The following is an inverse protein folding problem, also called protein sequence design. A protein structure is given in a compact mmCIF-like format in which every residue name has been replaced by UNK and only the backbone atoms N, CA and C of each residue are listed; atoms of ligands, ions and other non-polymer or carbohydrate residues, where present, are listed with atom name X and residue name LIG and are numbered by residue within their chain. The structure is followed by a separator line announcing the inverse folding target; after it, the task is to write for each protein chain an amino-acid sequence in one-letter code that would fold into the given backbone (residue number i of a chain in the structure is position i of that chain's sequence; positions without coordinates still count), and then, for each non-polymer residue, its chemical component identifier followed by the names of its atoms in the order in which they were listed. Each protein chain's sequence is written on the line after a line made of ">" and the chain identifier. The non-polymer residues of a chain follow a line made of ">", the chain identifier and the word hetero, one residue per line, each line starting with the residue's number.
data_IF_154958329654
#
_entry.id   IF_154958329654
#
_cell.length_a   1.000
_cell.length_b   1.000
_cell.length_c   1.000
_cell.angle_alpha   90.00
_cell.angle_beta   90.00
_cell.angle_gamma   90.00
#
_symmetry.space_group_name_H-M   'P 1'
#
loop_
_entity.id
_entity.type
_entity.pdbx_description
1 polymer ?
#
# COMPACT_ATOMS: atom_id res chain seq x y z
N UNK A 1 13.86 -8.13 -12.34
CA UNK A 1 13.38 -7.28 -11.01
C UNK A 1 11.67 -6.52 -11.79
N UNK A 2 10.89 -6.77 -10.98
CA UNK A 2 9.33 -6.23 -10.97
C UNK A 2 9.47 -4.91 -11.32
N UNK A 3 8.97 -4.27 -12.22
CA UNK A 3 9.19 -2.46 -12.56
C UNK A 3 7.73 -2.07 -11.66
N UNK A 4 6.46 -2.49 -11.17
CA UNK A 4 5.79 -2.48 -9.70
C UNK A 4 6.33 -2.53 -8.69
N UNK A 5 6.24 -1.84 -7.69
CA UNK A 5 6.31 -1.45 -6.45
C UNK A 5 5.28 -1.30 -5.44
N UNK A 6 5.16 -1.71 -4.34
CA UNK A 6 4.54 -1.45 -3.15
C UNK A 6 5.15 -1.01 -2.58
N UNK A 7 5.49 0.27 -2.33
CA UNK A 7 6.32 1.18 -0.89
C UNK A 7 4.75 1.15 0.36
N UNK A 8 5.52 0.65 1.25
CA UNK A 8 4.76 0.38 2.81
C UNK A 8 5.94 1.37 3.63
N UNK A 9 5.40 2.48 4.11
CA UNK A 9 5.43 3.43 5.17
C UNK A 9 5.40 2.32 6.46
N UNK A 10 7.20 2.22 7.05
CA UNK A 10 7.23 0.91 7.96
C UNK A 10 7.29 1.93 9.07
N UNK A 11 7.52 3.12 9.38
CA UNK A 11 7.24 4.09 10.61
C UNK A 11 5.83 4.39 11.09
N UNK A 12 4.75 3.79 9.99
CA UNK A 12 3.17 4.52 9.98
C UNK A 12 2.89 4.00 11.54
N UNK A 13 2.52 4.43 12.51
CA UNK A 13 1.41 3.84 13.67
C UNK A 13 0.23 4.98 13.93
N UNK A 14 -0.77 4.05 14.28
CA UNK A 14 -2.12 4.55 14.70
C UNK A 14 -1.49 5.44 15.72
N UNK A 15 -2.58 6.85 15.91
CA UNK A 15 -2.20 8.30 16.80
C UNK A 15 -2.39 7.21 18.19
N UNK A 16 -1.85 6.43 18.91
CA UNK A 16 -2.01 6.37 20.33
C UNK A 16 -0.52 7.30 20.97
N UNK A 17 -0.58 8.16 21.68
CA UNK A 17 0.07 8.71 22.40
C UNK A 17 1.00 7.54 23.57
N UNK A 18 0.38 6.72 23.89
CA UNK A 18 0.71 5.75 24.90
C UNK A 18 1.40 4.49 24.25
N UNK A 19 1.93 4.17 22.91
CA UNK A 19 2.20 3.21 22.34
C UNK A 19 3.80 2.57 23.27
N UNK A 20 3.89 1.48 23.77
CA UNK A 20 5.08 0.82 24.53
C UNK A 20 5.89 0.61 23.29
N UNK A 21 7.37 0.86 23.68
CA UNK A 21 8.52 1.06 22.60
C UNK A 21 8.91 -0.23 22.15
N UNK A 22 8.56 -1.05 22.72
CA UNK A 22 8.94 -2.36 22.16
C UNK A 22 7.50 -3.30 21.30
N UNK A 23 6.36 -2.57 20.71
CA UNK A 23 6.06 -3.35 20.25
C UNK A 23 6.09 -2.67 18.64
N UNK A 24 6.03 -3.86 17.47
CA UNK A 24 6.05 -3.24 15.73
C UNK A 24 5.34 -2.10 16.06
N UNK A 25 5.66 -1.29 14.91
CA UNK A 25 4.92 -0.43 14.19
C UNK A 25 3.47 -1.13 13.64
N UNK A 26 2.19 -0.41 13.53
CA UNK A 26 1.35 -0.61 12.29
C UNK A 26 1.94 -1.05 10.67
N UNK A 27 2.80 -0.31 10.68
CA UNK A 27 3.06 -0.31 9.36
C UNK A 27 3.95 -1.67 9.00
N UNK A 28 5.13 -1.98 10.28
CA UNK A 28 5.61 -3.27 10.53
C UNK A 28 4.94 -4.43 10.35
N UNK A 29 3.91 -4.20 11.27
CA UNK A 29 2.82 -5.41 10.99
C UNK A 29 2.35 -5.58 9.89
N UNK A 30 2.07 -4.48 8.96
CA UNK A 30 1.57 -4.41 7.72
C UNK A 30 2.42 -5.34 6.86
N UNK A 31 3.68 -4.81 6.81
CA UNK A 31 4.80 -5.44 6.03
C UNK A 31 5.18 -7.00 5.80
N UNK A 32 5.32 -7.07 7.52
CA UNK A 32 4.76 -8.81 7.68
C UNK A 32 3.85 -9.68 6.83
N UNK A 33 2.58 -8.76 7.42
CA UNK A 33 1.49 -9.54 6.90
C UNK A 33 1.47 -9.96 5.38
N UNK A 34 1.80 -8.71 4.79
CA UNK A 34 2.06 -8.42 3.29
C UNK A 34 3.22 -9.90 2.40
N UNK A 35 4.41 -10.04 3.29
CA UNK A 35 5.21 -10.83 3.01
C UNK A 35 4.99 -12.22 3.41
N UNK A 36 4.27 -12.48 4.59
CA UNK A 36 3.72 -13.68 4.62
C UNK A 36 2.49 -14.39 3.65
N UNK A 37 1.59 -13.11 3.16
CA UNK A 37 0.53 -13.61 1.88
C UNK A 37 1.29 -13.50 0.60
N UNK A 38 2.41 -13.35 0.08
CA UNK A 38 3.17 -13.43 -0.69
C UNK A 38 3.50 -14.04 -1.17
N UNK A 39 4.54 -15.41 0.09
CA UNK A 39 5.20 -16.50 0.16
C UNK A 39 4.08 -17.69 -0.26
N UNK A 40 2.58 -17.38 0.24
CA UNK A 40 1.91 -18.16 -0.32
C UNK A 40 1.49 -18.27 -1.42
N UNK A 41 1.44 -17.25 -1.86
CA UNK A 41 0.96 -16.91 -3.24
C UNK A 41 1.70 -15.56 -4.24
N UNK A 42 2.56 -16.52 -4.90
CA UNK A 42 3.61 -15.22 -5.15
C UNK A 42 3.30 -14.26 -6.37
N UNK A 43 3.14 -13.39 -5.84
CA UNK A 43 2.75 -12.25 -6.81
C UNK A 43 3.90 -11.40 -7.15
N UNK A 44 3.58 -10.62 -8.93
CA UNK A 44 4.21 -10.43 -9.61
C UNK A 44 4.86 -8.69 -8.97
N UNK A 45 5.06 -8.48 -7.67
CA UNK A 45 5.55 -6.76 -7.69
C UNK A 45 6.16 -7.27 -6.39
N UNK A 46 7.14 -5.90 -6.38
CA UNK A 46 8.16 -5.88 -5.34
C UNK A 46 7.37 -5.02 -4.04
N UNK A 47 7.42 -6.01 -2.84
CA UNK A 47 6.80 -5.26 -1.50
C UNK A 47 8.38 -4.69 -1.10
N UNK A 48 8.55 -3.13 -0.56
CA UNK A 48 9.42 -2.52 -0.26
C UNK A 48 8.98 -1.50 0.73
N UNK A 49 9.71 -2.11 1.98
CA UNK A 49 10.07 -1.09 2.99
C UNK A 49 10.14 0.57 2.59
N UNK A 50 9.90 1.33 3.27
CA UNK A 50 9.78 3.29 2.96
C UNK A 50 10.34 4.26 4.10
N UNK A 51 10.86 4.94 4.58
CA UNK A 51 10.57 5.79 5.56
C UNK A 51 9.30 6.39 5.36
N UNK A 52 9.46 7.32 6.11
CA UNK A 52 7.82 8.27 6.43
C UNK A 52 7.48 8.72 5.35
N UNK A 53 6.01 8.74 4.63
CA UNK A 53 5.36 9.18 3.74
C UNK A 53 4.55 10.59 4.31
N UNK A 54 4.90 10.76 5.25
CA UNK A 54 3.94 12.28 5.92
C UNK A 54 2.57 12.12 6.40
N UNK A 55 1.94 11.21 6.29
CA UNK A 55 0.92 11.37 6.11
C UNK A 55 0.05 10.18 7.54
N UNK A 56 0.88 11.01 8.79
CA UNK A 56 0.92 9.97 9.96
C UNK A 56 -0.37 10.51 10.80
N UNK A 57 -1.13 11.34 10.34
CA UNK A 57 -2.59 11.81 10.53
C UNK A 57 -3.94 10.80 10.01
N UNK A 58 -3.04 10.41 9.01
CA UNK A 58 -3.93 9.06 8.57
C UNK A 58 -3.40 7.77 8.26
N UNK A 59 -2.54 6.96 9.11
CA UNK A 59 -2.36 5.71 8.84
C UNK A 59 -3.43 4.72 8.75
N UNK A 60 -2.54 3.46 8.57
CA UNK A 60 -1.86 3.63 8.10
C UNK A 60 -1.33 4.10 6.10
N UNK A 61 -0.10 3.97 5.67
CA UNK A 61 0.02 4.67 4.17
C UNK A 61 0.55 3.57 3.32
N UNK A 62 0.52 3.65 2.50
CA UNK A 62 1.45 2.44 0.91
C UNK A 62 0.85 3.30 0.06
N UNK A 63 1.97 3.13 -1.24
CA UNK A 63 2.41 3.48 -2.51
C UNK A 63 2.02 2.37 -3.51
N UNK A 64 1.46 2.76 -4.44
CA UNK A 64 1.98 1.75 -5.61
C UNK A 64 2.28 2.23 -6.64
N UNK A 65 3.68 2.36 -7.31
CA UNK A 65 4.23 3.07 -8.26
C UNK A 65 4.51 1.72 -9.44
N UNK A 66 4.95 2.58 -10.85
CA UNK A 66 5.52 1.48 -11.70
C UNK A 66 5.71 2.73 -12.79
N UNK A 67 7.21 2.64 -13.86
CA UNK A 67 7.11 3.38 -15.15
C UNK A 67 5.81 3.69 -15.90
N UNK A 68 5.33 4.71 -15.86
CA UNK A 68 4.72 5.69 -16.57
C UNK A 68 3.41 5.46 -16.93
N UNK A 69 3.21 4.74 -15.19
CA UNK A 69 1.60 4.61 -14.52
C UNK A 69 1.64 5.55 -13.57
N UNK A 70 0.41 5.91 -12.78
CA UNK A 70 0.34 6.70 -12.05
C UNK A 70 0.53 6.59 -11.00
N UNK A 71 0.93 6.96 -9.91
CA UNK A 71 1.48 6.19 -8.35
C UNK A 71 -0.03 6.72 -7.34
N UNK A 72 -0.41 5.46 -6.93
CA UNK A 72 -1.52 5.33 -6.23
C UNK A 72 -1.06 5.55 -4.66
N UNK A 73 -1.76 6.34 -3.55
CA UNK A 73 -0.78 6.75 -2.67
C UNK A 73 -2.36 6.58 -1.51
N UNK A 74 -2.39 5.20 -1.04
CA UNK A 74 -2.91 4.94 -0.04
C UNK A 74 -2.65 5.43 1.49
N UNK A 75 -4.04 5.98 2.33
CA UNK A 75 -3.51 6.68 3.75
C UNK A 75 -5.20 6.42 4.14
N UNK A 76 -5.18 6.28 5.45
CA UNK A 76 -6.13 6.19 6.62
C UNK A 76 -6.67 4.48 6.16
N UNK A 77 -5.45 3.45 5.89
CA UNK A 77 -5.70 2.12 5.59
C UNK A 77 -6.62 1.34 6.79
N UNK A 78 -8.24 1.05 6.19
CA UNK A 78 -8.59 0.20 7.48
C UNK A 78 -8.18 -0.76 8.05
N UNK A 79 -8.21 -1.13 9.11
CA UNK A 79 -7.92 -2.31 10.18
C UNK A 79 -8.49 -3.64 9.65
N UNK A 80 -9.23 -3.86 9.00
CA UNK A 80 -10.21 -5.20 8.53
C UNK A 80 -9.17 -5.62 7.10
N UNK A 81 -8.72 -6.76 7.21
CA UNK A 81 -7.96 -7.26 6.24
C UNK A 81 -7.34 -5.68 5.23
N UNK A 82 -6.54 -5.50 5.60
CA UNK A 82 -5.74 -4.67 4.20
C UNK A 82 -5.36 -5.31 3.58
N UNK A 83 -4.26 -6.10 3.89
CA UNK A 83 -3.35 -6.60 3.31
C UNK A 83 -3.69 -7.40 1.81
N UNK A 84 -4.58 -8.15 2.06
CA UNK A 84 -5.73 -8.80 0.69
C UNK A 84 -6.05 -7.98 -0.12
N UNK A 85 -6.88 -7.36 0.35
CA UNK A 85 -7.15 -5.55 -0.25
C UNK A 85 -6.49 -4.87 -1.15
N UNK A 86 -5.03 -5.03 -0.82
CA UNK A 86 -3.78 -4.32 -1.22
C UNK A 86 -3.07 -5.17 -2.17
N UNK A 87 -3.22 -6.50 -2.05
CA UNK A 87 -2.74 -7.54 -3.14
C UNK A 87 -3.80 -7.64 -4.66
N UNK A 88 -4.86 -7.87 -3.94
CA UNK A 88 -5.99 -7.77 -4.93
C UNK A 88 -5.84 -6.23 -6.11
N UNK A 89 -5.22 -5.31 -5.24
CA UNK A 89 -5.59 -3.94 -6.06
C UNK A 89 -4.10 -3.84 -6.37
N UNK A 90 -2.96 -4.42 -6.19
CA UNK A 90 -2.01 -4.51 -6.55
C UNK A 90 -1.64 -5.60 -8.16
N UNK A 91 -3.06 -6.53 -8.18
CA UNK A 91 -2.91 -7.22 -9.02
C UNK A 91 -3.30 -6.55 -10.72
N UNK A 92 -4.55 -5.42 -10.39
CA UNK A 92 -5.35 -4.92 -11.42
C UNK A 92 -4.11 -3.69 -11.93
N UNK A 93 -3.69 -3.33 -10.55
CA UNK A 93 -2.44 -2.19 -11.14
C UNK A 93 -1.38 -2.61 -12.10
N UNK A 94 -0.61 -3.59 -11.73
CA UNK A 94 0.39 -4.65 -12.61
C UNK A 94 -0.24 -4.87 -14.07
N UNK A 95 -1.76 -5.27 -14.35
CA UNK A 95 -2.21 -6.09 -15.31
C UNK A 95 -2.89 -4.81 -16.04
N UNK A 96 -3.08 -3.39 -15.99
CA UNK A 96 -3.81 -2.84 -16.58
C UNK A 96 -2.61 -2.01 -17.32
N UNK A 97 -2.27 -1.95 -18.39
CA UNK A 97 -1.40 -1.22 -19.72
C UNK A 97 -0.96 0.01 -18.60
N UNK A 98 -1.91 0.96 -18.44
CA UNK A 98 -1.99 2.57 -18.15
C UNK A 98 -1.78 2.63 -16.83
N UNK A 99 -1.89 1.18 -16.08
CA UNK A 99 -2.29 1.77 -14.43
C UNK A 99 -3.47 2.35 -14.00
N UNK A 100 -4.28 2.72 -15.30
CA UNK A 100 -5.53 3.46 -14.29
C UNK A 100 -6.46 2.32 -14.27
N UNK A 101 -7.04 2.19 -12.48
CA UNK A 101 -8.08 1.66 -12.50
C UNK A 101 -9.81 2.65 -12.03
N UNK A 102 -10.87 2.20 -12.82
CA UNK A 102 -11.86 2.44 -12.38
C UNK A 102 -12.42 2.28 -10.84
N UNK A 103 -13.04 3.50 -10.13
CA UNK A 103 -13.54 3.58 -8.49
C UNK A 103 -13.99 1.62 -8.15
N UNK A 104 -15.11 1.81 -9.41
CA UNK A 104 -15.86 0.40 -9.19
C UNK A 104 -15.14 -0.56 -8.71
N UNK A 105 -13.95 -0.90 -9.66
CA UNK A 105 -12.72 -2.19 -9.24
C UNK A 105 -12.12 -2.28 -7.99
N UNK A 106 -12.19 -0.96 -7.46
CA UNK A 106 -11.39 -1.39 -6.10
C UNK A 106 -11.95 -2.20 -5.07
N UNK A 107 -11.28 -2.94 -4.20
CA UNK A 107 -11.52 -4.04 -3.75
C UNK A 107 -12.55 -3.13 -2.66
N UNK A 108 -13.46 -3.67 -1.91
CA UNK A 108 -14.39 -2.99 -1.40
C UNK A 108 -13.62 -2.65 0.12
N UNK A 109 -12.77 -3.09 0.70
CA UNK A 109 -11.84 -2.62 1.88
C UNK A 109 -10.84 -1.43 1.62
N UNK A 110 -10.59 -0.87 0.39
CA UNK A 110 -9.88 0.13 -0.33
C UNK A 110 -10.82 1.55 -0.54
N UNK A 111 -12.15 0.92 -0.50
CA UNK A 111 -12.93 1.95 -0.34
C UNK A 111 -13.16 3.03 0.06
N UNK A 112 -13.11 2.65 1.35
CA UNK A 112 -12.77 3.74 2.85
C UNK A 112 -11.91 4.05 2.79
N UNK A 113 -10.61 3.41 2.18
CA UNK A 113 -9.39 4.38 2.54
C UNK A 113 -9.65 5.86 1.76
N UNK A 114 -8.43 6.60 2.63
CA UNK A 114 -8.11 8.06 1.66
C UNK A 114 -6.82 7.68 0.42
N UNK A 115 -7.39 8.30 -0.54
CA UNK A 115 -6.61 8.02 -1.69
C UNK A 115 -6.11 9.36 -2.26
N UNK A 116 -4.84 9.49 -2.87
CA UNK A 116 -4.39 10.16 -4.40
C UNK A 116 -3.63 9.24 -5.66
N UNK A 117 -4.18 9.98 -6.60
CA UNK A 117 -3.63 9.58 -7.79
C UNK A 117 -3.00 10.35 -8.01
N UNK A 118 -1.36 10.41 -8.23
CA UNK A 118 -0.29 11.17 -8.53
C UNK A 118 -0.05 11.07 -9.93
N UNK A 119 -0.20 12.10 -10.87
CA UNK A 119 0.10 11.32 -12.14
C UNK A 119 1.89 10.91 -12.67
N UNK A 120 1.76 9.98 -13.44
CA UNK A 120 3.26 10.05 -13.53
C UNK A 120 4.07 11.07 -14.93
N UNK A 121 5.35 11.07 -14.12
CA UNK A 121 5.83 12.27 -14.28
C UNK A 121 6.27 11.38 -15.63
N UNK A 122 6.13 12.09 -17.12
CA UNK A 122 6.95 11.75 -18.03
C UNK A 122 8.26 11.42 -17.99
N UNK A 123 8.65 10.50 -19.20
CA UNK A 123 10.52 11.05 -19.58
C UNK A 123 10.75 11.92 -19.47
#
# INVERSE_FOLDING_TARGET
>A
MSKHKLFVCQSCHHSSKDRPKEQPTHGTCLLEHLNTLTTEQPNKFEIQPVGCLWTCDKPCAVAFSAPHKPTYLFTNLPTDEPAAALLQFGKLYRDRTTGDIPWKQFPEVLQSASIAKIPAVGE
#
